data_IF_127869422338
#
_entry.id   IF_127869422338
#
_cell.length_a   1.000
_cell.length_b   1.000
_cell.length_c   1.000
_cell.angle_alpha   90.00
_cell.angle_beta   90.00
_cell.angle_gamma   90.00
#
_symmetry.space_group_name_H-M   'P 1'
#
loop_
_entity.id
_entity.type
_entity.pdbx_description
1 polymer ?
#
# COMPACT_ATOMS: atom_id res chain seq x y z
N UNK A 1 -1.65 -36.12 4.74
CA UNK A 1 -0.76 -34.88 4.29
C UNK A 1 -0.40 -35.81 2.54
N UNK A 2 -1.30 -35.03 1.56
CA UNK A 2 -1.33 -35.47 0.39
C UNK A 2 0.39 -35.06 0.03
N UNK A 3 1.31 -36.09 -0.29
CA UNK A 3 2.52 -35.66 -1.02
C UNK A 3 2.49 -34.97 -2.26
N UNK A 4 3.07 -33.93 -2.76
CA UNK A 4 3.32 -32.79 -3.92
C UNK A 4 3.64 -33.89 -5.36
N UNK A 5 3.00 -34.66 -5.82
CA UNK A 5 3.72 -35.24 -6.94
C UNK A 5 4.08 -34.39 -7.92
N UNK A 6 6.00 -34.71 -7.96
CA UNK A 6 6.71 -33.97 -9.11
C UNK A 6 5.97 -35.08 -10.31
N UNK A 7 5.59 -34.17 -11.38
CA UNK A 7 5.70 -34.21 -12.96
C UNK A 7 6.69 -33.87 -13.28
N UNK A 8 6.92 -35.13 -14.38
CA UNK A 8 8.17 -35.04 -15.32
C UNK A 8 7.64 -34.47 -16.51
N UNK A 9 7.89 -33.53 -17.71
CA UNK A 9 7.38 -33.59 -19.15
C UNK A 9 9.22 -33.65 -19.71
N UNK A 10 8.38 -34.34 -21.04
CA UNK A 10 9.19 -33.76 -22.19
C UNK A 10 9.36 -32.89 -22.94
N UNK A 11 10.74 -32.04 -23.23
CA UNK A 11 10.80 -31.09 -23.64
C UNK A 11 10.70 -30.84 -25.16
N UNK A 12 10.36 -32.07 -25.62
CA UNK A 12 10.44 -32.37 -27.16
C UNK A 12 9.00 -32.53 -27.45
N UNK A 13 8.24 -33.49 -27.03
CA UNK A 13 6.88 -34.01 -27.56
C UNK A 13 5.76 -33.52 -26.10
N UNK A 14 6.13 -33.45 -25.22
CA UNK A 14 5.22 -32.87 -24.35
C UNK A 14 4.71 -33.94 -23.21
N UNK A 15 5.06 -35.30 -23.63
CA UNK A 15 4.73 -36.74 -22.69
C UNK A 15 4.94 -36.07 -21.10
N UNK A 16 3.61 -36.68 -20.52
CA UNK A 16 4.43 -36.40 -18.81
C UNK A 16 4.38 -37.65 -18.40
N UNK A 17 5.05 -37.74 -17.17
CA UNK A 17 4.81 -38.87 -16.22
C UNK A 17 5.61 -38.48 -14.79
N UNK A 18 5.13 -39.60 -13.65
CA UNK A 18 4.96 -39.31 -12.61
C UNK A 18 6.49 -39.22 -12.00
N UNK A 19 7.35 -40.47 -13.44
CA UNK A 19 8.69 -40.56 -12.71
C UNK A 19 9.45 -40.12 -13.54
N UNK A 20 10.67 -40.07 -13.08
CA UNK A 20 12.01 -38.97 -14.22
C UNK A 20 12.61 -40.46 -14.95
N UNK A 21 12.92 -40.12 -15.43
CA UNK A 21 13.59 -41.47 -17.43
C UNK A 21 13.59 -40.84 -18.23
N UNK A 22 13.73 -41.36 -19.30
CA UNK A 22 13.78 -41.38 -20.45
C UNK A 22 12.25 -41.00 -21.21
N UNK A 23 12.01 -40.60 -22.27
CA UNK A 23 10.39 -40.06 -22.84
C UNK A 23 10.50 -41.43 -23.96
N UNK A 24 9.49 -42.34 -23.45
CA UNK A 24 9.34 -43.63 -24.22
C UNK A 24 8.79 -42.75 -25.48
N UNK A 25 7.73 -41.91 -25.57
CA UNK A 25 7.54 -41.73 -27.29
C UNK A 25 8.49 -41.09 -28.22
N UNK A 26 9.53 -40.14 -27.35
CA UNK A 26 10.40 -39.76 -28.25
C UNK A 26 11.47 -41.00 -28.60
N UNK A 27 11.82 -42.01 -27.52
CA UNK A 27 12.99 -43.36 -28.06
C UNK A 27 11.85 -44.27 -29.44
N UNK A 28 10.90 -44.46 -29.07
CA UNK A 28 10.01 -45.30 -30.19
C UNK A 28 9.62 -44.48 -31.46
N UNK A 29 9.70 -42.96 -31.29
CA UNK A 29 9.37 -42.30 -32.63
C UNK A 29 10.74 -42.02 -33.36
N UNK A 30 11.88 -42.54 -32.83
CA UNK A 30 13.56 -42.01 -33.52
C UNK A 30 14.14 -40.76 -33.31
N UNK A 31 13.61 -40.49 -31.87
CA UNK A 31 14.03 -38.99 -31.52
C UNK A 31 15.40 -39.01 -30.95
N UNK A 32 15.44 -40.37 -30.31
CA UNK A 32 16.82 -40.63 -29.52
C UNK A 32 16.02 -40.63 -27.63
N UNK A 33 17.21 -40.81 -27.01
CA UNK A 33 17.29 -40.77 -25.35
C UNK A 33 16.67 -38.90 -25.00
N UNK A 34 15.36 -38.45 -24.75
CA UNK A 34 14.84 -37.66 -24.54
C UNK A 34 14.92 -37.30 -23.31
N UNK A 35 15.41 -36.89 -21.78
CA UNK A 35 15.28 -37.12 -20.55
C UNK A 35 13.84 -36.63 -20.48
N UNK A 36 13.29 -36.95 -19.56
CA UNK A 36 12.18 -35.65 -18.80
C UNK A 36 12.77 -35.25 -18.11
N UNK A 37 12.33 -33.98 -18.16
CA UNK A 37 12.56 -32.69 -16.96
C UNK A 37 11.20 -32.66 -15.65
N UNK A 38 12.03 -32.48 -14.99
CA UNK A 38 11.04 -32.24 -13.65
C UNK A 38 10.39 -31.09 -13.40
N UNK A 39 9.06 -30.71 -14.09
CA UNK A 39 8.29 -29.70 -13.79
C UNK A 39 7.25 -29.69 -12.43
N UNK A 40 7.88 -29.16 -11.55
CA UNK A 40 6.91 -28.52 -10.29
C UNK A 40 5.65 -28.38 -10.75
N UNK A 41 4.78 -29.04 -10.09
CA UNK A 41 3.32 -28.70 -10.48
C UNK A 41 3.17 -27.49 -10.11
N UNK A 42 3.23 -26.95 -11.00
CA UNK A 42 2.48 -24.68 -10.19
C UNK A 42 0.96 -25.11 -9.47
N UNK A 43 1.12 -24.58 -7.97
CA UNK A 43 0.18 -24.84 -7.05
C UNK A 43 -1.35 -24.65 -7.94
N UNK A 44 -1.92 -25.56 -7.71
CA UNK A 44 -3.57 -25.73 -8.64
C UNK A 44 -4.24 -24.46 -8.37
N UNK A 45 -4.25 -23.66 -9.17
CA UNK A 45 -5.14 -22.97 -8.37
C UNK A 45 -6.57 -22.94 -8.44
N UNK A 46 -6.60 -24.00 -7.23
CA UNK A 46 -7.85 -23.87 -6.27
C UNK A 46 -8.39 -23.22 -5.12
N UNK A 47 -7.77 -22.35 -5.27
CA UNK A 47 -7.79 -21.62 -4.12
C UNK A 47 -9.19 -20.76 -4.29
N UNK A 48 -10.42 -21.38 -3.95
CA UNK A 48 -11.53 -20.53 -3.75
C UNK A 48 -11.11 -19.39 -3.39
N UNK A 49 -10.83 -18.12 -4.35
CA UNK A 49 -10.83 -16.90 -4.16
C UNK A 49 -11.98 -16.72 -2.49
N UNK A 50 -11.44 -16.12 -1.05
CA UNK A 50 -12.39 -15.80 -0.62
C UNK A 50 -13.81 -15.12 -1.05
N UNK A 51 -14.35 -15.61 -0.81
CA UNK A 51 -15.58 -14.90 -1.02
C UNK A 51 -15.30 -13.14 -1.63
N UNK A 52 -14.83 -12.86 -2.56
CA UNK A 52 -15.13 -11.21 -2.38
C UNK A 52 -16.26 -11.06 -1.97
N UNK A 53 -16.12 -9.64 -0.71
CA UNK A 53 -17.71 -9.31 -0.03
C UNK A 53 -18.35 -8.88 -1.30
N UNK A 54 -19.27 -9.41 -1.17
CA UNK A 54 -20.35 -9.27 -2.81
C UNK A 54 -20.01 -8.65 -3.91
N UNK A 55 -19.06 -9.22 -4.79
CA UNK A 55 -18.54 -8.56 -5.86
C UNK A 55 -19.06 -7.56 -6.28
N UNK A 56 -18.81 -6.65 -5.96
CA UNK A 56 -19.71 -5.21 -6.79
C UNK A 56 -20.62 -5.42 -8.37
N UNK A 57 -21.72 -5.90 -8.17
CA UNK A 57 -21.95 -6.48 -10.08
C UNK A 57 -22.45 -5.12 -10.40
N UNK A 58 -22.49 -4.77 -11.55
CA UNK A 58 -22.58 -3.46 -12.60
C UNK A 58 -23.99 -3.28 -12.11
N UNK A 59 -23.95 -1.64 -11.47
CA UNK A 59 -25.43 -1.21 -11.37
C UNK A 59 -25.80 0.07 -12.16
N UNK A 60 -26.45 0.42 -12.24
CA UNK A 60 -26.68 1.64 -12.68
C UNK A 60 -26.23 2.68 -11.74
N UNK A 61 -25.51 3.72 -12.24
CA UNK A 61 -25.38 4.95 -11.60
C UNK A 61 -26.40 5.45 -10.41
N UNK A 62 -27.26 6.00 -11.56
CA UNK A 62 -28.68 6.11 -10.31
C UNK A 62 -28.43 5.53 -9.30
N UNK A 63 -28.59 4.11 -8.76
CA UNK A 63 -28.44 2.84 -7.44
C UNK A 63 -27.27 3.12 -6.85
N UNK A 64 -26.40 3.86 -7.24
CA UNK A 64 -25.62 4.00 -6.28
C UNK A 64 -25.26 5.56 -5.25
N UNK A 65 -26.00 5.38 -3.85
CA UNK A 65 -25.71 6.32 -3.06
C UNK A 65 -24.61 6.56 -1.97
N UNK A 66 -24.54 7.47 -2.33
CA UNK A 66 -23.56 7.72 -0.97
C UNK A 66 -23.91 8.00 0.22
N UNK A 67 -23.20 6.87 1.09
CA UNK A 67 -23.38 7.72 2.45
C UNK A 67 -22.51 8.78 3.06
N UNK A 68 -23.53 9.03 3.97
CA UNK A 68 -23.22 10.45 5.02
C UNK A 68 -21.78 9.93 5.44
N UNK A 69 -21.01 10.92 5.51
CA UNK A 69 -20.11 10.25 5.95
C UNK A 69 -18.69 9.78 4.79
N UNK A 70 -18.94 10.08 3.75
CA UNK A 70 -17.74 9.58 2.53
C UNK A 70 -16.81 10.52 2.65
N UNK A 71 -16.89 11.70 3.29
CA UNK A 71 -16.00 13.12 3.34
C UNK A 71 -15.03 12.92 4.99
N UNK A 72 -14.64 12.82 5.21
CA UNK A 72 -14.22 13.22 6.66
C UNK A 72 -13.08 14.07 6.97
N UNK A 73 -13.54 15.61 7.48
CA UNK A 73 -12.55 16.74 7.82
C UNK A 73 -11.77 16.13 8.78
N UNK A 74 -10.49 16.18 8.15
CA UNK A 74 -9.26 16.42 9.20
C UNK A 74 -9.12 17.17 10.48
N UNK A 75 -9.92 18.49 10.63
CA UNK A 75 -9.33 19.12 11.25
C UNK A 75 -8.86 20.36 11.39
N UNK A 76 -8.08 20.39 10.19
CA UNK A 76 -7.11 21.45 9.38
C UNK A 76 -7.51 21.86 8.51
N UNK A 77 -7.91 23.53 8.92
CA UNK A 77 -8.73 24.07 7.85
C UNK A 77 -7.82 24.03 6.54
N UNK A 78 -6.83 24.20 6.12
CA UNK A 78 -5.59 24.24 5.00
C UNK A 78 -5.81 22.89 4.36
N UNK A 79 -5.28 22.03 5.41
CA UNK A 79 -5.74 20.47 4.93
C UNK A 79 -6.53 20.20 3.99
N UNK A 80 -8.06 20.47 4.87
CA UNK A 80 -9.29 20.27 4.62
C UNK A 80 -9.84 21.25 3.27
N UNK A 81 -8.89 21.75 3.24
CA UNK A 81 -9.50 23.19 1.69
C UNK A 81 -8.85 22.13 0.25
N UNK A 82 -7.18 22.22 0.65
CA UNK A 82 -7.10 21.50 -0.43
C UNK A 82 -7.15 20.12 -0.61
N UNK A 83 -7.91 19.46 -0.27
CA UNK A 83 -8.51 17.62 -0.11
C UNK A 83 -9.99 18.13 -0.67
N UNK A 84 -11.03 19.36 -0.38
CA UNK A 84 -12.06 19.50 -1.21
C UNK A 84 -13.28 19.56 0.10
N UNK A 85 -12.81 19.74 1.56
CA UNK A 85 -13.63 19.49 2.65
C UNK A 85 -13.14 18.61 3.37
N UNK A 86 -12.18 17.83 3.38
CA UNK A 86 -11.50 16.40 3.77
C UNK A 86 -11.23 15.38 3.37
N UNK A 87 -11.01 14.92 3.95
CA UNK A 87 -10.50 13.04 3.15
C UNK A 87 -11.31 12.11 3.04
N UNK A 88 -11.27 11.50 1.38
CA UNK A 88 -12.28 10.75 0.84
C UNK A 88 -12.31 9.29 1.66
N UNK A 89 -13.25 8.54 2.11
CA UNK A 89 -13.40 7.03 2.65
C UNK A 89 -12.52 6.35 1.21
N UNK A 90 -11.47 5.38 2.00
CA UNK A 90 -11.09 4.51 0.52
C UNK A 90 -9.80 5.36 -0.63
N UNK A 91 -10.09 6.48 -0.18
CA UNK A 91 -8.93 7.43 -0.99
C UNK A 91 -7.35 7.08 -0.57
N UNK A 92 -6.66 7.44 -1.85
CA UNK A 92 -5.11 7.17 -1.26
C UNK A 92 -4.68 9.03 -1.33
N UNK A 93 -4.18 9.39 -0.28
CA UNK A 93 -3.50 10.68 -0.36
C UNK A 93 -1.58 10.69 -0.22
N UNK A 94 -1.03 11.25 -1.07
CA UNK A 94 0.34 11.46 -0.99
C UNK A 94 0.60 12.55 -0.65
N UNK A 95 1.15 12.80 0.49
CA UNK A 95 1.98 14.35 0.64
C UNK A 95 3.49 14.44 0.32
N UNK A 96 3.63 14.67 -0.54
CA UNK A 96 5.37 14.86 -1.04
C UNK A 96 5.60 16.22 0.05
N UNK A 97 7.03 16.46 -0.12
CA UNK A 97 7.86 17.61 0.04
C UNK A 97 9.31 17.18 0.50
N UNK A 98 9.97 18.07 0.64
CA UNK A 98 11.61 17.98 0.84
C UNK A 98 11.66 17.56 2.44
N UNK A 99 12.65 17.14 3.05
CA UNK A 99 12.87 16.39 4.07
C UNK A 99 12.73 17.45 5.41
N UNK A 100 12.17 17.30 7.05
CA UNK A 100 11.92 18.37 7.23
C UNK A 100 11.29 19.44 7.13
N UNK A 101 10.67 19.49 6.10
CA UNK A 101 8.95 20.26 5.63
C UNK A 101 8.59 20.40 6.35
N UNK A 102 7.94 19.48 7.47
CA UNK A 102 6.89 19.37 8.46
C UNK A 102 5.85 18.19 8.14
N UNK A 103 6.28 17.29 6.78
CA UNK A 103 4.68 16.32 6.48
C UNK A 103 4.83 15.34 7.56
N UNK A 104 5.38 14.84 8.00
CA UNK A 104 4.94 14.20 9.33
C UNK A 104 4.35 14.17 10.54
N UNK A 105 4.74 15.86 10.64
CA UNK A 105 3.79 16.86 11.97
C UNK A 105 2.77 17.09 11.30
N UNK A 106 2.21 17.14 10.04
CA UNK A 106 1.11 17.49 9.65
C UNK A 106 0.03 16.17 9.71
N UNK A 107 0.88 15.25 9.61
CA UNK A 107 0.26 13.82 9.39
C UNK A 107 -0.38 13.67 10.56
N UNK A 108 0.40 13.75 11.90
CA UNK A 108 0.48 13.30 13.06
C UNK A 108 -0.77 13.84 13.78
N UNK A 109 -0.90 15.58 13.53
CA UNK A 109 -2.00 16.48 13.76
C UNK A 109 -3.27 15.84 13.30
N UNK A 110 -3.27 15.52 11.61
CA UNK A 110 -4.43 15.09 11.40
C UNK A 110 -4.96 13.67 11.77
N UNK A 111 -3.92 12.47 12.01
CA UNK A 111 -4.24 11.41 12.49
C UNK A 111 -4.85 11.67 14.13
N UNK A 112 -4.17 12.62 14.80
CA UNK A 112 -5.21 12.57 15.94
C UNK A 112 -6.49 13.25 15.68
N UNK A 113 -6.88 14.37 15.24
CA UNK A 113 -7.83 14.70 14.90
C UNK A 113 -8.76 13.78 14.44
N UNK A 114 -8.77 13.26 13.36
CA UNK A 114 -9.51 11.75 12.67
C UNK A 114 -9.70 11.30 13.62
N UNK A 115 -8.98 10.88 14.81
CA UNK A 115 -8.95 9.38 15.44
C UNK A 115 -10.07 9.91 16.86
N UNK A 116 -10.25 11.52 16.70
CA UNK A 116 -11.15 11.80 17.55
C UNK A 116 -12.56 11.65 17.07
N UNK A 117 -12.81 11.70 15.56
CA UNK A 117 -14.43 11.62 15.14
C UNK A 117 -14.54 10.49 14.46
N UNK A 118 -13.46 9.51 13.66
CA UNK A 118 -13.61 8.48 13.22
C UNK A 118 -12.37 7.41 13.68
N UNK A 119 -12.60 6.67 14.93
CA UNK A 119 -11.42 5.89 15.65
C UNK A 119 -11.77 5.09 15.55
N UNK A 120 -10.67 3.43 15.22
CA UNK A 120 -9.55 3.66 15.53
C UNK A 120 -8.65 4.60 14.22
N UNK A 121 -7.51 5.21 14.15
CA UNK A 121 -6.56 5.61 13.11
C UNK A 121 -5.38 4.93 13.34
N UNK A 122 -4.87 4.07 12.53
CA UNK A 122 -3.88 3.70 12.68
C UNK A 122 -2.76 4.11 11.89
N UNK A 123 -1.06 5.21 12.74
CA UNK A 123 -0.07 5.72 12.39
C UNK A 123 0.81 4.59 12.00
N UNK A 124 1.24 4.30 11.02
CA UNK A 124 1.97 3.37 10.60
C UNK A 124 3.72 4.05 10.50
N UNK A 125 5.06 3.90 11.39
CA UNK A 125 6.00 4.66 11.16
C UNK A 125 6.92 3.67 10.93
N UNK A 126 7.49 3.73 9.85
CA UNK A 126 8.53 3.48 9.20
C UNK A 126 10.43 3.55 9.10
N UNK A 127 10.46 5.07 9.46
CA UNK A 127 11.96 5.99 9.28
C UNK A 127 11.96 6.07 10.70
N UNK A 128 11.15 6.37 11.77
CA UNK A 128 11.16 6.73 13.49
C UNK A 128 10.55 5.58 14.20
N UNK A 129 11.06 5.28 15.71
CA UNK A 129 10.79 4.37 16.56
C UNK A 129 9.95 5.08 17.08
N UNK A 130 8.87 4.19 17.27
CA UNK A 130 7.59 4.68 18.32
C UNK A 130 8.24 5.88 19.38
N UNK A 131 8.96 5.76 19.80
CA UNK A 131 9.30 6.93 21.15
C UNK A 131 9.54 7.79 20.63
N UNK A 132 10.49 7.86 19.51
CA UNK A 132 10.63 9.61 18.78
C UNK A 132 9.26 10.25 18.21
N UNK A 133 8.61 9.07 17.55
CA UNK A 133 6.85 9.96 17.29
C UNK A 133 6.18 10.30 18.61
N UNK A 134 6.24 9.52 19.41
CA UNK A 134 5.96 9.94 20.83
C UNK A 134 6.20 11.06 21.46
N UNK A 135 7.33 11.32 21.48
CA UNK A 135 8.11 12.44 21.81
C UNK A 135 7.72 14.07 21.14
N UNK A 136 7.54 13.71 19.73
CA UNK A 136 7.18 14.47 18.72
C UNK A 136 5.51 14.91 18.98
N UNK A 137 4.87 13.92 19.40
CA UNK A 137 3.17 13.59 19.71
C UNK A 137 3.30 14.56 20.89
N UNK A 138 3.86 14.17 22.05
CA UNK A 138 3.92 15.24 23.44
C UNK A 138 4.57 16.92 23.29
N UNK A 139 5.12 16.92 22.49
CA UNK A 139 5.87 18.82 22.21
C UNK A 139 4.69 18.97 21.65
N UNK A 140 3.79 18.48 20.41
CA UNK A 140 3.06 18.84 19.82
C UNK A 140 1.24 18.91 21.12
N UNK A 141 1.03 18.36 22.15
CA UNK A 141 0.31 18.22 23.00
C UNK A 141 -0.87 17.03 22.29
N UNK A 142 -0.26 16.12 21.39
CA UNK A 142 -0.81 15.31 20.85
C UNK A 142 -1.59 14.35 21.85
N UNK A 143 -2.73 14.16 22.75
CA UNK A 143 -3.11 12.75 23.06
C UNK A 143 -4.31 12.62 22.18
N UNK A 144 -4.83 11.57 21.97
CA UNK A 144 -6.05 10.65 21.20
C UNK A 144 -6.18 9.05 22.07
N UNK A 145 -6.97 8.37 22.64
CA UNK A 145 -7.01 6.96 22.53
C UNK A 145 -7.24 6.38 21.04
N UNK A 146 -8.17 6.91 20.41
CA UNK A 146 -7.99 6.22 19.15
C UNK A 146 -7.02 6.14 18.03
N UNK A 147 -6.11 7.24 18.03
CA UNK A 147 -4.71 6.69 17.73
C UNK A 147 -3.89 5.89 18.11
N UNK A 148 -3.62 4.55 17.21
CA UNK A 148 -2.69 3.54 17.13
C UNK A 148 -1.20 4.14 16.46
N UNK A 149 -0.26 3.96 17.29
CA UNK A 149 0.96 4.37 16.57
C UNK A 149 1.67 2.75 16.74
N UNK A 150 2.13 2.72 15.70
CA UNK A 150 2.95 1.34 15.03
C UNK A 150 4.70 1.29 14.45
N UNK A 151 5.59 0.79 15.21
CA UNK A 151 6.74 1.15 14.28
C UNK A 151 7.08 -0.16 13.74
N UNK A 152 6.51 -0.42 12.26
CA UNK A 152 6.80 -1.32 11.27
C UNK A 152 7.34 -0.77 9.67
N UNK A 153 8.23 -1.93 9.41
CA UNK A 153 8.28 -1.65 7.66
C UNK A 153 8.30 -2.71 6.85
N UNK A 154 7.01 -3.87 7.44
CA UNK A 154 6.94 -5.22 6.27
C UNK A 154 5.48 -4.36 6.55
N UNK A 155 5.40 -4.23 4.92
CA UNK A 155 3.53 -4.04 4.39
C UNK A 155 3.02 -5.39 4.38
N UNK A 156 3.50 -6.30 4.41
CA UNK A 156 2.72 -7.74 4.56
C UNK A 156 2.34 -7.79 6.21
N UNK A 157 2.83 -7.34 7.41
CA UNK A 157 2.52 -7.30 8.44
C UNK A 157 1.65 -6.22 8.89
N UNK A 158 1.72 -5.11 8.31
CA UNK A 158 1.09 -3.89 8.26
C UNK A 158 -0.30 -4.39 7.75
N UNK A 159 -0.66 -5.50 6.40
CA UNK A 159 -2.03 -5.68 6.01
C UNK A 159 -2.53 -6.35 6.95
N UNK A 160 -1.79 -7.76 7.71
CA UNK A 160 -2.30 -8.35 8.12
C UNK A 160 -3.06 -7.46 9.74
N UNK A 161 -2.46 -6.69 10.32
CA UNK A 161 -3.13 -5.68 11.35
C UNK A 161 -3.88 -5.01 11.03
N UNK A 162 -4.20 -4.55 9.59
CA UNK A 162 -5.52 -3.95 9.44
C UNK A 162 -6.56 -4.88 9.47
N UNK A 163 -6.72 -5.96 9.52
CA UNK A 163 -8.07 -7.04 9.46
C UNK A 163 -8.43 -7.28 11.04
N UNK A 164 -7.10 -7.28 12.28
CA UNK A 164 -7.49 -6.83 13.58
C UNK A 164 -7.88 -5.79 14.18
N UNK A 165 -7.42 -4.48 13.84
CA UNK A 165 -7.46 -3.19 14.28
C UNK A 165 -8.66 -2.39 13.36
N UNK A 166 -8.96 -2.68 11.87
CA UNK A 166 -10.11 -2.45 10.97
C UNK A 166 -10.17 -0.57 10.90
N UNK A 167 -9.11 0.01 11.10
CA UNK A 167 -8.87 1.18 11.45
C UNK A 167 -9.79 2.42 10.37
N UNK A 168 -10.25 3.47 10.73
CA UNK A 168 -10.87 4.53 9.79
C UNK A 168 -10.04 5.41 9.00
N UNK A 169 -8.57 5.58 9.62
CA UNK A 169 -7.98 6.14 8.61
C UNK A 169 -6.48 5.30 8.71
N UNK A 170 -5.47 5.27 8.12
CA UNK A 170 -4.22 4.32 8.18
C UNK A 170 -3.20 5.86 7.17
N UNK A 171 -2.14 5.76 8.39
CA UNK A 171 -0.99 7.17 7.69
C UNK A 171 0.20 5.89 7.49
N UNK A 172 0.99 5.82 6.94
CA UNK A 172 2.15 5.11 6.45
C UNK A 172 3.42 6.31 6.10
N UNK A 173 4.20 6.61 7.41
CA UNK A 173 5.68 7.55 7.27
C UNK A 173 6.66 7.15 7.38
N UNK A 174 7.21 6.72 5.85
CA UNK A 174 7.29 6.79 4.63
C UNK A 174 7.09 6.00 3.48
N UNK A 175 6.68 6.15 2.61
CA UNK A 175 6.46 5.30 1.88
C UNK A 175 7.51 4.58 0.87
N UNK A 176 8.83 5.06 1.22
CA UNK A 176 10.09 4.69 1.31
C UNK A 176 10.56 3.71 1.83
N UNK A 177 10.61 3.90 2.89
CA UNK A 177 10.96 2.53 4.00
C UNK A 177 10.19 1.34 3.98
N UNK A 178 8.79 1.67 3.72
CA UNK A 178 8.47 0.29 3.33
C UNK A 178 8.43 -0.74 2.45
N UNK A 179 8.56 -1.89 2.40
CA UNK A 179 8.89 -2.77 1.66
C UNK A 179 8.19 -4.85 1.75
N UNK A 180 8.35 -4.95 0.88
CA UNK A 180 7.51 -6.17 0.74
C UNK A 180 8.64 -7.07 0.97
N UNK A 181 8.58 -8.22 1.29
CA UNK A 181 10.24 -9.05 1.86
C UNK A 181 9.38 -10.32 0.37
N UNK A 182 9.11 -10.24 -0.22
CA UNK A 182 9.09 -11.41 -1.31
C UNK A 182 9.08 -10.59 -3.07
N UNK A 183 9.68 -9.23 -2.27
CA UNK A 183 10.56 -8.46 -3.50
C UNK A 183 11.85 -8.16 -3.35
N UNK A 184 12.70 -8.90 -4.56
CA UNK A 184 14.76 -8.77 -3.89
C UNK A 184 14.77 -7.55 -4.02
N UNK A 185 13.85 -6.55 -4.56
CA UNK A 185 14.76 -5.21 -4.87
C UNK A 185 14.61 -4.49 -3.58
N UNK A 186 15.54 -3.51 -3.57
CA UNK A 186 15.92 -2.76 -2.26
C UNK A 186 14.26 -1.99 -1.63
N UNK A 187 14.13 -1.66 -0.36
CA UNK A 187 13.67 -0.93 0.23
C UNK A 187 14.09 0.72 -0.57
N UNK A 188 12.78 1.94 -0.67
CA UNK A 188 12.44 2.54 -1.57
C UNK A 188 13.28 2.79 -2.91
N UNK A 189 13.20 1.60 -3.91
CA UNK A 189 13.33 1.40 -5.38
C UNK A 189 12.32 1.37 -5.90
N UNK A 190 12.21 2.15 -6.90
CA UNK A 190 10.81 1.85 -8.28
C UNK A 190 10.07 1.11 -7.80
N UNK A 191 10.66 -0.30 -7.78
CA UNK A 191 9.93 -1.73 -7.88
C UNK A 191 9.10 -1.50 -6.40
N UNK A 192 10.03 -1.33 -5.38
CA UNK A 192 8.75 -1.43 -4.40
C UNK A 192 8.35 -0.33 -3.56
N UNK A 193 8.24 0.98 -4.06
CA UNK A 193 7.49 1.88 -3.64
C UNK A 193 6.49 2.04 -4.77
N UNK A 194 6.59 1.47 -5.88
CA UNK A 194 5.20 1.14 -6.74
C UNK A 194 4.18 -0.07 -6.32
N UNK A 195 4.91 -1.17 -6.20
CA UNK A 195 4.16 -2.35 -5.23
C UNK A 195 3.50 -2.23 -4.56
N UNK A 196 4.13 -1.56 -3.38
CA UNK A 196 3.68 -0.62 -2.05
C UNK A 196 2.73 0.14 -1.64
N UNK A 197 2.51 1.16 -3.10
CA UNK A 197 1.50 2.08 -3.47
C UNK A 197 0.54 1.57 -3.69
N UNK A 198 0.80 0.48 -4.57
CA UNK A 198 -0.25 -0.53 -5.09
C UNK A 198 -1.24 -1.23 -4.38
N UNK A 199 -0.52 -1.96 -3.53
CA UNK A 199 -1.30 -2.80 -2.51
C UNK A 199 -2.01 -1.88 -1.61
N UNK A 200 -1.50 -0.86 -1.08
CA UNK A 200 -2.04 0.45 -0.10
C UNK A 200 -3.59 0.95 -0.99
N UNK A 201 -2.98 1.11 -2.60
CA UNK A 201 -4.46 1.78 -2.83
C UNK A 201 -5.46 0.78 -3.28
N UNK A 202 -5.24 -1.03 -3.44
CA UNK A 202 -6.33 -2.08 -3.31
C UNK A 202 -6.86 -1.90 -2.00
N UNK A 203 -5.90 -1.87 -0.77
CA UNK A 203 -6.40 -2.13 0.44
C UNK A 203 -7.61 -1.05 0.78
N UNK A 204 -7.06 0.24 0.76
CA UNK A 204 -7.94 1.75 1.05
C UNK A 204 -9.44 1.58 0.36
N UNK A 205 -9.10 1.31 -0.86
CA UNK A 205 -10.73 1.15 -2.03
C UNK A 205 -11.34 -0.06 -1.00
N UNK A 206 -10.69 -1.25 -1.20
CA UNK A 206 -11.40 -2.43 -0.54
C UNK A 206 -12.31 -2.72 0.99
N UNK A 207 -11.38 -1.58 1.36
CA UNK A 207 -11.96 -1.22 2.93
C UNK A 207 -12.55 -0.24 3.41
N UNK A 208 -12.54 0.82 2.53
CA UNK A 208 -13.03 2.20 3.20
C UNK A 208 -11.92 2.94 3.75
N UNK A 209 -10.57 2.85 3.70
CA UNK A 209 -9.77 2.80 4.61
C UNK A 209 -8.95 4.42 4.14
N UNK A 210 -9.41 5.64 4.37
CA UNK A 210 -8.72 6.77 4.12
C UNK A 210 -6.97 6.65 4.50
N UNK A 211 -6.10 6.42 2.97
CA UNK A 211 -5.21 6.52 3.71
C UNK A 211 -3.84 7.55 2.97
N UNK A 212 -3.03 7.84 4.02
CA UNK A 212 -2.22 9.29 4.06
C UNK A 212 -1.00 8.20 3.90
N UNK A 213 -0.13 8.77 2.77
CA UNK A 213 1.41 8.09 2.56
C UNK A 213 2.19 9.52 2.58
N UNK A 214 3.36 9.36 3.36
CA UNK A 214 4.37 10.29 3.09
C UNK A 214 5.42 10.17 2.08
N UNK A 215 5.94 10.74 1.21
CA UNK A 215 6.53 10.81 0.05
C UNK A 215 7.57 11.81 0.12
N UNK A 216 8.98 11.43 0.17
CA UNK A 216 10.15 12.26 0.33
C UNK A 216 10.30 12.44 -1.39
N UNK A 217 10.62 13.97 -1.56
CA UNK A 217 11.47 14.44 -3.05
C UNK A 217 12.79 14.18 -2.51
N UNK A 218 13.47 13.57 -3.75
CA UNK A 218 14.65 13.67 -3.85
C UNK A 218 15.32 14.53 -5.20
N UNK A 219 16.04 15.50 -4.51
CA UNK A 219 16.48 16.25 -5.63
C UNK A 219 17.90 15.25 -6.65
N UNK A 220 17.90 13.97 -6.05
CA UNK A 220 19.42 13.08 -6.82
C UNK A 220 18.91 12.03 -7.34
N UNK A 221 17.82 11.76 -7.62
CA UNK A 221 16.69 10.76 -8.22
C UNK A 221 17.19 9.14 -7.35
N UNK A 222 17.96 9.07 -6.49
CA UNK A 222 18.90 7.55 -6.03
C UNK A 222 17.52 6.43 -5.33
N UNK A 223 16.22 7.47 -4.72
CA UNK A 223 15.25 6.95 -4.44
C UNK A 223 14.07 7.55 -4.82
N UNK A 224 13.28 6.19 -5.12
CA UNK A 224 12.15 6.41 -6.06
C UNK A 224 11.55 7.71 -5.50
N UNK A 225 11.02 8.76 -5.78
CA UNK A 225 10.91 9.92 -5.52
C UNK A 225 8.75 9.58 -5.59
N UNK A 226 8.17 10.78 -4.89
CA UNK A 226 6.49 10.90 -4.91
C UNK A 226 5.70 10.34 -6.74
N UNK A 227 6.63 11.15 -7.93
CA UNK A 227 6.30 11.04 -9.27
C UNK A 227 5.77 9.26 -9.37
N UNK A 228 6.82 8.35 -8.92
CA UNK A 228 6.29 7.05 -9.30
C UNK A 228 4.46 6.75 -9.10
N UNK A 229 4.29 7.51 -7.95
CA UNK A 229 2.86 7.27 -6.70
C UNK A 229 1.43 8.19 -7.75
N UNK A 230 2.09 9.21 -8.51
CA UNK A 230 0.89 10.09 -8.56
C UNK A 230 -0.45 9.68 -10.11
N UNK A 231 0.33 8.34 -10.68
CA UNK A 231 -0.79 7.90 -11.48
C UNK A 231 -1.55 6.43 -10.75
N UNK A 232 -1.34 6.21 -9.45
CA UNK A 232 -1.45 5.11 -8.28
C UNK A 232 -2.72 6.24 -7.40
N UNK A 233 -2.16 6.99 -7.30
CA UNK A 233 -3.12 7.75 -6.15
C UNK A 233 -4.41 8.70 -6.29
N UNK A 234 -4.88 8.76 -5.63
CA UNK A 234 -6.15 9.62 -5.82
C UNK A 234 -5.78 11.00 -5.66
N UNK A 235 -5.12 11.67 -4.51
CA UNK A 235 -4.57 13.01 -4.48
C UNK A 235 -3.16 13.26 -4.39
N UNK A 236 -2.92 14.11 -4.86
CA UNK A 236 -1.05 14.44 -4.35
C UNK A 236 -1.05 15.79 -3.91
N UNK A 237 -0.67 15.95 -2.68
CA UNK A 237 -0.10 17.27 -2.39
C UNK A 237 1.45 16.98 -1.83
N UNK A 238 1.70 18.49 -2.35
CA UNK A 238 3.12 19.35 -2.05
C UNK A 238 2.97 20.15 -0.92
N UNK A 239 4.03 19.88 0.45
CA UNK A 239 4.55 20.04 1.37
C UNK A 239 5.68 21.21 0.54
N UNK A 240 5.01 22.50 0.72
CA UNK A 240 6.61 22.94 -0.12
C UNK A 240 7.06 24.18 0.88
N UNK A 241 8.00 25.03 1.14
CA UNK A 241 8.51 25.74 2.13
C UNK A 241 10.14 26.06 2.17
N UNK A 242 10.13 27.63 2.22
CA UNK A 242 12.14 27.52 2.07
C UNK A 242 12.53 27.87 3.61
N UNK A 243 13.64 27.03 3.27
CA UNK A 243 13.94 26.45 4.87
C UNK A 243 14.43 28.11 6.29
N UNK A 244 13.82 29.28 5.29
CA UNK A 244 14.19 30.74 5.82
C UNK A 244 12.68 31.08 5.81
N UNK A 245 11.85 30.81 5.51
CA UNK A 245 10.56 31.11 5.01
C UNK A 245 9.33 31.00 6.36
N UNK A 246 8.78 31.84 6.99
CA UNK A 246 8.20 31.77 8.24
C UNK A 246 6.39 30.56 8.05
N UNK A 247 6.15 30.57 6.48
CA UNK A 247 5.40 29.70 6.06
C UNK A 247 5.90 28.66 5.54
N UNK A 248 4.37 27.54 5.69
CA UNK A 248 5.07 26.48 4.74
C UNK A 248 2.94 26.58 3.56
N UNK A 249 3.43 25.88 2.38
CA UNK A 249 2.75 25.97 1.52
C UNK A 249 1.91 24.41 1.44
N UNK A 250 0.67 24.28 1.26
CA UNK A 250 0.25 23.05 1.02
C UNK A 250 -0.53 23.06 -0.58
N UNK A 251 0.12 22.28 -1.34
CA UNK A 251 -0.40 22.53 -2.60
C UNK A 251 -1.02 21.52 -3.33
N UNK A 252 -2.08 21.36 -3.78
CA UNK A 252 -2.64 19.82 -4.24
C UNK A 252 -2.50 20.35 -6.16
N UNK A 253 -1.86 19.37 -6.32
CA UNK A 253 -1.24 18.97 -7.99
C UNK A 253 -1.91 18.08 -8.77
N UNK A 254 -2.55 16.89 -7.75
CA UNK A 254 -4.02 16.07 -8.11
C UNK A 254 -4.96 16.33 -6.88
N UNK A 255 -5.90 16.17 -7.34
CA UNK A 255 -7.18 15.94 -6.71
C UNK A 255 -7.99 15.56 -7.02
N UNK A 256 -8.81 14.07 -7.30
CA UNK A 256 -9.68 13.48 -7.80
C UNK A 256 -11.32 13.81 -7.28
N UNK A 257 -11.53 14.62 -6.15
CA UNK A 257 -12.22 14.92 -5.33
C UNK A 257 -12.59 16.38 -5.08
N UNK A 258 -12.02 17.27 -5.29
CA UNK A 258 -11.65 18.28 -4.96
C UNK A 258 -12.17 19.36 -6.06
#
# INVERSE_FOLDING_TARGET
MPRDANVYRCQQCGFASPKAGTCPDCLRGGAGYVQLVEERAAPSRGTRRPAAAAADRPRPLREITLERGDRVATGIGELDRVLGGGVVRGSLVLIGGEPGAGKSTLLLAAARALARVTPPVLYVTAEESAAQVKMRADRLGITADGLLLWAETDLAAVQAALDDVKPRALVVDSIQTVSLPELESAPGSVAQVRECGARLQALAKARGIATFLVGHVTKEGALAGPRVLEHLVDTVLYFEGERHATYRVLRAVKNRFG
#
